data_IF_716716879767
#
_entry.id   IF_716716879767
#
_cell.length_a   1.000
_cell.length_b   1.000
_cell.length_c   1.000
_cell.angle_alpha   90.00
_cell.angle_beta   90.00
_cell.angle_gamma   90.00
#
_symmetry.space_group_name_H-M   'P 1'
#
loop_
_entity.id
_entity.type
_entity.pdbx_description
1 polymer ?
#
# COMPACT_ATOMS: atom_id res chain seq x y z
N UNK A 1 -26.41 -22.66 -42.56
CA UNK A 1 -26.33 -23.33 -41.38
C UNK A 1 -25.09 -23.27 -40.77
N UNK A 2 -24.96 -22.32 -39.85
CA UNK A 2 -23.32 -22.14 -38.97
C UNK A 2 -23.78 -22.26 -37.54
N UNK A 3 -23.75 -23.36 -36.73
CA UNK A 3 -23.87 -23.54 -35.24
C UNK A 3 -22.72 -22.43 -34.55
N UNK A 4 -23.36 -21.23 -34.21
CA UNK A 4 -22.27 -20.61 -33.33
C UNK A 4 -22.26 -21.52 -31.76
N UNK A 5 -21.11 -21.58 -31.67
CA UNK A 5 -20.85 -22.20 -30.08
C UNK A 5 -20.88 -21.03 -29.10
N UNK A 6 -21.86 -21.21 -28.14
CA UNK A 6 -21.65 -20.17 -26.75
C UNK A 6 -20.79 -21.00 -25.45
N UNK A 7 -19.79 -20.14 -25.55
CA UNK A 7 -19.03 -20.02 -24.40
C UNK A 7 -19.41 -20.49 -23.46
N UNK A 8 -19.84 -21.17 -22.65
CA UNK A 8 -20.20 -20.95 -21.46
C UNK A 8 -19.56 -20.74 -20.51
N UNK A 9 -19.97 -19.14 -19.65
CA UNK A 9 -19.06 -18.76 -18.71
C UNK A 9 -19.32 -19.22 -17.50
N UNK A 10 -17.94 -19.94 -16.74
CA UNK A 10 -18.03 -20.27 -15.35
C UNK A 10 -18.49 -19.27 -14.58
N UNK A 11 -19.71 -18.99 -14.00
CA UNK A 11 -19.53 -17.74 -12.87
C UNK A 11 -18.93 -18.36 -11.63
N UNK A 12 -17.83 -18.01 -11.18
CA UNK A 12 -17.08 -17.74 -9.98
C UNK A 12 -18.24 -17.48 -8.86
N UNK A 13 -18.60 -18.64 -8.72
CA UNK A 13 -19.31 -18.64 -7.38
C UNK A 13 -17.96 -18.89 -6.58
N UNK A 14 -18.13 -17.41 -5.54
CA UNK A 14 -17.10 -17.11 -4.69
C UNK A 14 -17.36 -18.46 -3.78
N UNK A 15 -15.51 -18.67 -2.87
CA UNK A 15 -15.62 -19.60 -2.67
C UNK A 15 -16.95 -19.67 -0.94
N UNK A 16 -17.31 -20.44 -1.06
CA UNK A 16 -18.37 -21.07 0.06
C UNK A 16 -17.49 -21.90 1.12
N UNK A 17 -17.10 -20.86 2.13
CA UNK A 17 -15.95 -21.20 3.12
C UNK A 17 -15.78 -22.60 3.16
N UNK A 18 -14.52 -22.72 2.67
CA UNK A 18 -14.23 -24.56 2.57
C UNK A 18 -13.40 -24.80 3.97
N UNK A 19 -13.67 -26.45 4.26
CA UNK A 19 -13.73 -26.96 5.31
C UNK A 19 -12.02 -27.52 5.10
N UNK A 20 -11.32 -27.13 5.97
CA UNK A 20 -9.92 -27.43 6.02
C UNK A 20 -9.22 -27.47 7.32
N UNK A 21 -7.93 -27.82 6.63
CA UNK A 21 -7.07 -27.99 8.51
C UNK A 21 -6.81 -26.04 8.81
N UNK A 22 -7.17 -26.06 9.67
CA UNK A 22 -6.56 -24.24 9.58
C UNK A 22 -5.81 -24.22 10.68
N UNK A 23 -4.73 -22.86 10.60
CA UNK A 23 -4.22 -22.72 11.98
C UNK A 23 -4.14 -21.58 11.87
N UNK A 24 -4.69 -20.89 12.67
CA UNK A 24 -4.55 -19.39 13.66
C UNK A 24 -3.44 -19.02 14.78
N UNK A 25 -3.08 -17.20 14.36
CA UNK A 25 -2.03 -16.84 14.97
C UNK A 25 -2.74 -15.54 15.88
N UNK A 26 -1.82 -15.38 16.72
CA UNK A 26 -2.23 -13.91 17.64
C UNK A 26 -2.08 -12.64 16.67
N UNK A 27 -2.28 -11.74 16.92
CA UNK A 27 -2.13 -10.34 16.39
C UNK A 27 -1.22 -9.82 17.68
N UNK A 28 -0.27 -8.94 16.89
CA UNK A 28 0.46 -8.84 17.53
C UNK A 28 1.78 -9.63 17.85
N UNK A 29 3.42 -8.92 18.73
CA UNK A 29 4.56 -9.82 18.91
C UNK A 29 4.04 -10.40 20.13
N UNK A 30 2.97 -10.87 20.69
CA UNK A 30 2.44 -12.07 21.62
C UNK A 30 2.66 -13.63 21.66
N UNK A 31 3.65 -13.73 22.51
CA UNK A 31 3.95 -14.96 22.04
C UNK A 31 3.09 -15.74 23.54
N UNK A 32 2.57 -15.56 24.34
CA UNK A 32 1.91 -16.10 25.43
C UNK A 32 1.94 -17.74 25.48
N UNK A 33 2.37 -18.72 26.69
CA UNK A 33 2.34 -19.33 27.06
C UNK A 33 1.04 -19.69 26.69
N UNK A 34 0.20 -19.16 27.35
CA UNK A 34 -1.46 -19.87 27.22
C UNK A 34 -2.00 -18.41 26.84
N UNK A 35 -3.24 -18.11 25.70
CA UNK A 35 -4.27 -17.48 25.82
C UNK A 35 -5.35 -17.83 25.29
N UNK A 36 -6.47 -17.37 25.95
CA UNK A 36 -7.85 -17.95 26.32
C UNK A 36 -8.75 -16.29 25.81
N UNK A 37 -9.62 -17.37 24.33
CA UNK A 37 -9.98 -16.27 23.52
C UNK A 37 -11.67 -16.59 24.36
N UNK A 38 -12.82 -15.40 24.13
CA UNK A 38 -13.97 -15.81 24.87
C UNK A 38 -14.44 -16.68 23.76
N UNK A 39 -15.40 -17.69 24.26
CA UNK A 39 -16.01 -18.91 23.78
C UNK A 39 -17.34 -18.86 23.85
N UNK A 40 -17.93 -17.89 24.91
CA UNK A 40 -19.20 -17.64 24.71
C UNK A 40 -19.61 -15.74 25.21
N UNK A 41 -20.51 -15.51 24.67
CA UNK A 41 -21.18 -14.54 25.21
C UNK A 41 -20.93 -13.92 26.60
N UNK A 42 -20.66 -13.38 27.31
CA UNK A 42 -20.81 -12.73 28.85
C UNK A 42 -20.69 -11.08 28.48
N UNK A 43 -21.26 -10.12 29.79
CA UNK A 43 -21.64 -9.17 29.64
C UNK A 43 -19.72 -8.37 29.58
N UNK A 44 -18.74 -9.11 30.27
CA UNK A 44 -17.72 -8.71 30.28
C UNK A 44 -16.81 -8.70 28.91
N UNK A 45 -17.59 -9.62 27.59
CA UNK A 45 -17.08 -10.06 26.59
C UNK A 45 -18.29 -9.87 25.51
N UNK A 46 -18.49 -9.60 24.90
CA UNK A 46 -19.80 -9.43 24.28
C UNK A 46 -19.24 -10.45 22.47
N UNK A 47 -20.09 -11.58 22.50
CA UNK A 47 -19.90 -12.06 21.75
C UNK A 47 -21.75 -12.78 20.25
N UNK A 48 -21.61 -11.53 20.07
CA UNK A 48 -22.47 -10.95 18.57
C UNK A 48 -21.86 -10.92 17.40
N UNK A 49 -23.22 -11.13 16.58
CA UNK A 49 -22.68 -11.47 15.07
C UNK A 49 -24.14 -11.02 14.33
N UNK A 50 -24.30 -9.78 14.30
CA UNK A 50 -25.03 -9.17 13.50
C UNK A 50 -25.61 -10.10 12.18
N UNK A 51 -26.56 -11.22 11.70
CA UNK A 51 -27.13 -11.53 10.80
C UNK A 51 -27.91 -10.62 9.30
N UNK A 52 -27.13 -10.40 8.36
CA UNK A 52 -27.81 -9.78 7.69
C UNK A 52 -29.29 -10.23 6.72
N UNK A 53 -29.20 -11.47 7.08
CA UNK A 53 -29.87 -12.43 6.11
C UNK A 53 -31.29 -12.42 7.04
N UNK A 54 -31.02 -12.34 7.82
CA UNK A 54 -31.99 -12.51 9.12
C UNK A 54 -32.42 -10.99 10.27
N UNK A 55 -31.75 -10.32 9.78
CA UNK A 55 -31.56 -8.65 10.29
C UNK A 55 -32.05 -8.74 11.75
N UNK A 56 -31.28 -9.52 12.67
CA UNK A 56 -31.10 -9.50 14.04
C UNK A 56 -29.46 -9.68 14.82
N UNK A 57 -29.33 -9.66 15.90
CA UNK A 57 -27.96 -9.64 16.46
C UNK A 57 -28.25 -11.52 17.03
N UNK A 58 -27.42 -11.92 16.71
CA UNK A 58 -27.15 -13.65 16.93
C UNK A 58 -25.87 -13.89 17.83
N UNK A 59 -26.41 -14.40 19.48
CA UNK A 59 -25.62 -15.22 20.25
C UNK A 59 -24.66 -15.84 19.71
N UNK A 60 -23.33 -15.41 19.84
CA UNK A 60 -22.07 -16.73 19.58
C UNK A 60 -21.92 -17.48 20.63
N UNK A 61 -22.28 -18.86 20.79
CA UNK A 61 -21.10 -19.85 21.74
C UNK A 61 -20.68 -20.63 20.99
N UNK A 62 -19.50 -21.28 21.73
CA UNK A 62 -18.65 -22.75 20.65
C UNK A 62 -18.81 -23.83 22.14
N UNK A 63 -19.67 -24.96 21.46
CA UNK A 63 -19.76 -25.79 22.42
C UNK A 63 -18.85 -27.27 21.04
N UNK A 64 -18.70 -27.76 22.13
CA UNK A 64 -18.05 -29.40 21.49
C UNK A 64 -18.49 -30.36 20.67
N UNK A 65 -19.50 -30.40 21.08
CA UNK A 65 -21.00 -31.07 21.01
C UNK A 65 -22.38 -30.60 19.69
N UNK A 66 -21.69 -29.41 19.59
CA UNK A 66 -23.16 -28.60 18.28
C UNK A 66 -22.54 -28.57 17.23
N UNK A 67 -23.01 -28.68 16.29
CA UNK A 67 -22.79 -28.19 14.67
C UNK A 67 -22.77 -26.59 14.23
N UNK A 68 -23.14 -26.01 15.26
CA UNK A 68 -23.38 -24.83 15.10
C UNK A 68 -22.86 -23.51 15.92
N UNK A 69 -21.96 -22.59 15.46
CA UNK A 69 -21.70 -21.96 16.85
C UNK A 69 -22.86 -20.72 17.09
N UNK A 70 -23.89 -20.28 16.65
CA UNK A 70 -24.71 -19.97 16.72
C UNK A 70 -26.10 -20.25 18.20
N UNK A 71 -26.48 -19.36 19.16
CA UNK A 71 -27.09 -20.10 20.33
C UNK A 71 -28.74 -20.32 20.16
N UNK A 72 -29.01 -19.69 18.86
CA UNK A 72 -30.58 -20.17 18.36
C UNK A 72 -30.50 -21.51 17.72
N UNK A 73 -29.58 -21.92 17.62
CA UNK A 73 -29.55 -23.22 16.84
C UNK A 73 -28.82 -24.76 17.45
N UNK A 74 -29.18 -24.25 18.81
CA UNK A 74 -28.03 -25.42 19.39
C UNK A 74 -29.33 -25.85 20.13
N UNK A 75 -29.75 -26.80 19.87
CA UNK A 75 -30.27 -28.03 20.90
C UNK A 75 -29.97 -28.90 21.69
N UNK A 76 -30.71 -29.02 23.21
CA UNK A 76 -30.48 -29.83 24.03
C UNK A 76 -29.10 -29.31 24.94
N UNK A 77 -28.01 -30.30 25.59
CA UNK A 77 -27.47 -30.02 26.79
C UNK A 77 -26.38 -29.88 25.93
N UNK A 78 -25.74 -28.76 26.39
CA UNK A 78 -24.81 -28.31 25.93
C UNK A 78 -22.81 -28.30 26.60
N UNK A 79 -22.27 -28.81 26.11
CA UNK A 79 -20.53 -28.90 26.54
C UNK A 79 -19.85 -28.35 26.01
N UNK A 80 -19.63 -26.70 26.80
CA UNK A 80 -18.80 -25.59 26.81
C UNK A 80 -17.35 -26.24 26.31
N UNK A 81 -16.72 -25.73 25.45
CA UNK A 81 -14.93 -25.69 25.30
C UNK A 81 -14.41 -24.18 25.55
N UNK A 82 -13.05 -24.39 26.10
CA UNK A 82 -12.22 -22.72 25.84
C UNK A 82 -11.03 -23.11 24.67
N UNK A 83 -11.31 -21.65 24.29
CA UNK A 83 -10.55 -21.68 22.98
C UNK A 83 -9.08 -21.17 23.46
N UNK A 84 -7.95 -21.99 22.90
CA UNK A 84 -6.37 -21.59 24.17
C UNK A 84 -5.68 -21.59 23.22
N UNK A 85 -4.76 -20.58 22.72
CA UNK A 85 -3.87 -20.64 21.99
C UNK A 85 -2.76 -20.72 22.69
N UNK A 86 -1.92 -21.39 22.38
CA UNK A 86 -0.74 -22.22 23.03
C UNK A 86 1.05 -21.52 22.43
N UNK A 87 1.20 -20.84 22.52
CA UNK A 87 2.93 -20.29 22.49
C UNK A 87 2.00 -19.09 21.56
N UNK A 88 1.20 -18.47 21.02
CA UNK A 88 0.60 -17.67 20.14
C UNK A 88 -0.26 -18.44 18.91
N UNK A 89 0.06 -19.68 18.78
CA UNK A 89 -0.87 -20.42 17.85
C UNK A 89 -1.72 -21.50 18.24
N UNK A 90 -2.53 -21.76 17.33
CA UNK A 90 -4.25 -22.50 17.38
C UNK A 90 -4.13 -23.29 16.10
N UNK A 91 -3.99 -24.68 16.23
CA UNK A 91 -4.26 -25.50 14.76
C UNK A 91 -5.66 -26.28 15.30
N UNK A 92 -6.63 -25.92 14.14
CA UNK A 92 -7.88 -26.15 14.20
C UNK A 92 -7.90 -27.36 13.63
N UNK A 93 -8.21 -28.48 13.20
CA UNK A 93 -8.46 -29.61 12.27
C UNK A 93 -10.05 -29.17 12.01
N UNK A 94 -9.71 -30.24 10.50
CA UNK A 94 -11.32 -30.24 9.80
C UNK A 94 -12.27 -30.48 10.13
N UNK A 95 -12.13 -31.55 11.36
CA UNK A 95 -13.67 -32.20 11.66
C UNK A 95 -14.16 -30.78 13.17
N UNK A 96 -13.36 -30.02 13.26
CA UNK A 96 -14.47 -28.83 14.62
C UNK A 96 -14.44 -28.58 13.73
N UNK A 97 -15.21 -28.85 12.97
CA UNK A 97 -16.59 -27.17 11.72
C UNK A 97 -17.02 -26.31 12.54
N UNK A 98 -17.33 -26.47 13.64
CA UNK A 98 -17.80 -25.12 14.91
C UNK A 98 -17.14 -24.38 15.07
N UNK A 99 -16.16 -24.94 15.30
CA UNK A 99 -14.78 -23.94 15.68
C UNK A 99 -14.28 -23.00 14.86
N UNK A 100 -14.30 -24.25 13.56
CA UNK A 100 -13.67 -22.63 12.56
C UNK A 100 -14.68 -21.62 11.89
N UNK A 101 -15.96 -22.62 12.01
CA UNK A 101 -17.18 -21.67 11.50
C UNK A 101 -16.53 -20.31 12.58
N UNK A 102 -16.74 -20.75 13.63
CA UNK A 102 -16.94 -19.51 15.01
C UNK A 102 -15.83 -18.46 14.34
N UNK A 103 -13.90 -18.83 14.44
CA UNK A 103 -12.97 -18.20 14.37
C UNK A 103 -12.85 -17.72 12.64
N UNK A 104 -13.09 -17.68 11.85
CA UNK A 104 -13.19 -17.67 10.24
C UNK A 104 -14.02 -16.75 9.64
N UNK A 105 -15.27 -17.17 10.63
CA UNK A 105 -16.46 -16.10 9.88
C UNK A 105 -17.37 -15.13 11.12
N UNK A 106 -17.21 -15.72 12.48
CA UNK A 106 -18.17 -14.85 12.66
C UNK A 106 -17.58 -14.26 14.05
N UNK A 107 -16.51 -15.02 14.94
CA UNK A 107 -15.79 -14.27 15.63
C UNK A 107 -15.18 -12.87 16.11
N UNK A 108 -16.04 -11.99 16.88
CA UNK A 108 -15.56 -10.35 16.99
C UNK A 108 -13.88 -10.17 16.72
N UNK A 109 -13.50 -11.01 17.31
CA UNK A 109 -11.61 -10.89 17.33
C UNK A 109 -11.62 -11.37 16.05
N UNK A 110 -11.79 -11.36 15.40
CA UNK A 110 -10.89 -11.69 14.23
C UNK A 110 -10.42 -10.82 13.34
N UNK A 111 -8.99 -10.73 12.88
CA UNK A 111 -8.37 -9.70 12.42
C UNK A 111 -7.86 -8.50 13.12
N UNK A 112 -8.18 -8.80 14.53
CA UNK A 112 -7.78 -7.83 15.58
C UNK A 112 -7.09 -8.81 16.77
N UNK A 113 -7.61 -9.60 17.09
CA UNK A 113 -7.01 -10.44 17.79
C UNK A 113 -6.40 -11.23 17.88
N UNK A 114 -6.62 -12.18 16.36
CA UNK A 114 -6.26 -13.66 15.80
C UNK A 114 -6.22 -12.96 14.30
N UNK A 115 -5.47 -13.84 13.25
CA UNK A 115 -5.64 -13.86 11.79
C UNK A 115 -5.52 -15.33 11.55
N UNK A 116 -5.96 -15.74 10.62
CA UNK A 116 -5.99 -17.20 10.18
C UNK A 116 -4.24 -17.38 9.17
N UNK A 117 -3.79 -18.23 9.13
CA UNK A 117 -2.49 -18.87 8.66
C UNK A 117 -3.00 -19.41 7.55
N UNK A 118 -2.86 -17.96 6.33
CA UNK A 118 -2.74 -18.66 4.75
C UNK A 118 -1.66 -18.36 4.37
N UNK A 119 -1.07 -19.25 3.94
CA UNK A 119 0.40 -19.44 3.42
C UNK A 119 0.26 -19.20 2.00
N UNK A 120 -0.55 -19.32 1.22
CA UNK A 120 -1.10 -19.17 -0.47
C UNK A 120 -1.16 -17.96 -0.56
N UNK A 121 -1.58 -16.76 0.38
CA UNK A 121 -2.04 -15.77 0.23
C UNK A 121 -0.92 -14.40 0.43
N UNK A 122 0.00 -15.08 1.66
CA UNK A 122 1.48 -14.49 2.16
C UNK A 122 2.11 -14.89 0.84
N UNK A 123 2.51 -15.92 0.45
CA UNK A 123 3.33 -15.77 -0.99
C UNK A 123 3.11 -15.32 -2.31
N UNK A 124 1.70 -15.43 -2.21
CA UNK A 124 1.38 -14.50 -3.46
C UNK A 124 1.71 -12.62 -3.16
N UNK A 125 1.41 -12.05 -2.11
CA UNK A 125 1.76 -10.73 -1.62
C UNK A 125 3.48 -10.73 -1.30
N UNK A 126 3.85 -11.58 -1.21
CA UNK A 126 5.38 -11.49 -1.13
C UNK A 126 5.62 -11.61 -2.50
N UNK A 127 5.62 -12.53 -3.75
CA UNK A 127 5.76 -12.66 -4.96
C UNK A 127 5.47 -11.04 -5.69
N UNK A 128 4.16 -10.61 -5.39
CA UNK A 128 4.01 -9.04 -5.81
C UNK A 128 4.94 -7.88 -5.81
N UNK A 129 5.43 -8.11 -4.43
CA UNK A 129 6.29 -6.94 -4.02
C UNK A 129 7.62 -7.20 -4.40
N UNK A 130 8.23 -8.65 -4.47
CA UNK A 130 9.57 -9.15 -5.09
C UNK A 130 9.15 -8.39 -6.73
N UNK A 131 8.33 -8.77 -7.67
CA UNK A 131 8.17 -8.51 -8.94
C UNK A 131 8.06 -7.00 -8.84
N UNK A 132 7.33 -5.85 -7.87
CA UNK A 132 7.77 -4.63 -7.89
C UNK A 132 9.22 -4.15 -7.50
N UNK A 133 9.62 -4.95 -6.73
CA UNK A 133 10.88 -4.30 -6.53
C UNK A 133 11.98 -5.12 -7.54
N UNK A 134 11.95 -5.55 -8.73
CA UNK A 134 12.83 -6.12 -9.69
C UNK A 134 12.37 -5.10 -10.73
N UNK A 135 11.28 -4.68 -11.15
CA UNK A 135 10.57 -3.81 -11.88
C UNK A 135 11.01 -2.22 -11.69
N UNK A 136 10.84 -1.78 -10.34
CA UNK A 136 11.62 -0.80 -9.75
C UNK A 136 12.92 -0.53 -10.33
N UNK A 137 13.51 -1.89 -10.00
CA UNK A 137 15.13 -2.01 -9.91
C UNK A 137 15.48 -1.56 -11.73
N UNK A 138 14.88 -2.81 -12.38
CA UNK A 138 15.16 -2.78 -13.63
C UNK A 138 14.88 -1.44 -14.61
N UNK A 139 14.05 -0.37 -13.75
CA UNK A 139 13.76 0.46 -14.63
C UNK A 139 14.66 2.05 -14.01
N UNK A 140 14.96 1.20 -12.45
CA UNK A 140 16.28 2.62 -12.40
C UNK A 140 17.63 2.03 -13.02
N UNK A 141 17.89 0.95 -13.59
CA UNK A 141 18.78 0.75 -14.56
C UNK A 141 18.67 1.69 -16.30
N UNK A 142 18.13 1.44 -16.75
CA UNK A 142 17.19 2.46 -17.94
C UNK A 142 16.96 3.88 -17.86
N UNK A 143 17.13 4.40 -16.49
CA UNK A 143 16.87 6.03 -16.55
C UNK A 143 18.01 6.64 -16.71
N UNK A 144 18.37 7.48 -17.43
CA UNK A 144 19.01 8.49 -17.62
C UNK A 144 19.49 9.25 -15.97
N UNK A 145 21.00 9.89 -16.24
CA UNK A 145 21.79 11.00 -14.58
C UNK A 145 20.62 12.02 -14.89
N UNK A 146 20.45 12.15 -15.57
CA UNK A 146 19.64 13.79 -15.20
C UNK A 146 18.46 13.54 -14.87
N UNK A 147 17.42 12.28 -14.91
CA UNK A 147 16.23 12.04 -14.73
C UNK A 147 16.71 11.43 -13.30
N UNK A 148 18.08 10.13 -13.09
CA UNK A 148 18.22 9.92 -11.92
C UNK A 148 18.58 11.18 -10.82
N UNK A 149 19.16 11.95 -11.17
CA UNK A 149 19.44 13.14 -10.11
C UNK A 149 17.76 14.05 -10.22
N UNK A 150 16.68 13.91 -11.14
CA UNK A 150 15.72 14.57 -10.51
C UNK A 150 14.89 14.05 -9.52
N UNK A 151 14.82 12.58 -9.65
CA UNK A 151 14.22 11.47 -8.82
C UNK A 151 14.81 11.65 -7.36
N UNK A 152 16.41 11.43 -7.76
CA UNK A 152 17.05 11.73 -5.79
C UNK A 152 16.99 13.11 -5.45
N UNK A 153 17.15 14.27 -6.26
CA UNK A 153 16.87 15.47 -5.05
C UNK A 153 15.27 15.39 -4.50
N UNK A 154 14.21 14.55 -4.73
CA UNK A 154 12.80 14.88 -4.17
C UNK A 154 13.14 13.84 -3.05
N UNK A 155 13.99 12.95 -2.55
CA UNK A 155 14.51 12.14 -1.38
C UNK A 155 15.57 12.49 -0.91
N UNK A 156 16.36 12.95 -1.49
CA UNK A 156 17.81 13.31 -0.37
C UNK A 156 17.79 15.51 -0.63
N UNK A 157 17.12 16.26 -1.57
CA UNK A 157 17.25 17.49 -1.18
C UNK A 157 18.98 18.01 -2.26
N UNK A 158 19.35 19.02 -1.92
CA UNK A 158 20.01 19.33 -2.56
C UNK A 158 21.88 19.00 -2.18
N UNK A 159 21.55 17.72 -1.69
CA UNK A 159 22.92 17.06 -1.71
C UNK A 159 23.38 16.75 -2.70
N UNK A 160 22.42 16.08 -4.04
CA UNK A 160 22.56 15.59 -4.75
C UNK A 160 23.65 16.22 -5.90
N UNK A 161 23.53 17.52 -6.00
CA UNK A 161 24.06 18.30 -6.59
C UNK A 161 25.79 18.14 -6.91
N UNK A 162 26.14 17.86 -5.44
CA UNK A 162 27.50 17.28 -4.86
C UNK A 162 27.92 15.86 -5.54
N UNK A 163 27.23 15.20 -5.63
CA UNK A 163 27.85 14.00 -6.19
C UNK A 163 27.77 13.87 -7.23
N UNK A 164 28.83 12.43 -7.46
CA UNK A 164 29.27 11.98 -8.66
C UNK A 164 28.51 11.39 -9.26
N UNK A 165 28.50 11.24 -10.58
CA UNK A 165 27.34 10.30 -11.38
C UNK A 165 27.08 8.98 -11.37
N UNK A 166 28.29 8.05 -10.67
CA UNK A 166 28.24 6.94 -10.27
C UNK A 166 27.88 7.07 -8.66
N UNK A 167 27.71 8.02 -8.05
CA UNK A 167 26.86 7.95 -6.77
C UNK A 167 25.37 8.13 -7.36
N UNK A 168 24.87 8.90 -7.64
CA UNK A 168 23.46 9.43 -8.31
C UNK A 168 23.22 7.90 -8.73
N UNK A 169 24.15 6.92 -9.40
CA UNK A 169 23.57 5.85 -10.54
C UNK A 169 23.22 4.45 -8.81
N UNK A 170 23.99 4.52 -8.26
CA UNK A 170 24.27 3.87 -6.99
C UNK A 170 23.15 4.12 -5.82
N UNK A 171 22.99 4.95 -5.81
CA UNK A 171 22.08 6.03 -4.87
C UNK A 171 20.34 5.51 -5.19
N UNK A 172 19.75 5.66 -6.69
CA UNK A 172 18.69 5.67 -7.01
C UNK A 172 18.38 4.08 -7.39
N UNK A 173 19.50 3.16 -7.68
CA UNK A 173 18.96 2.00 -7.26
C UNK A 173 18.74 1.59 -6.00
N UNK A 174 19.52 1.85 -4.92
CA UNK A 174 19.50 2.00 -3.53
C UNK A 174 18.24 2.61 -2.91
N UNK A 175 17.70 3.31 -3.41
CA UNK A 175 16.39 3.65 -3.56
C UNK A 175 14.99 2.82 -4.32
N UNK A 176 15.12 2.75 -5.39
CA UNK A 176 14.48 1.68 -5.90
C UNK A 176 14.15 0.57 -5.20
N UNK A 177 14.95 -0.37 -4.56
CA UNK A 177 15.18 -1.16 -3.51
C UNK A 177 13.92 -1.26 -2.86
N UNK A 178 14.81 -0.02 -2.13
CA UNK A 178 14.06 0.48 -0.49
C UNK A 178 12.66 0.84 -0.77
N UNK A 179 12.30 1.57 -1.94
CA UNK A 179 11.28 1.98 -1.70
C UNK A 179 10.17 1.87 -3.07
N UNK A 180 10.65 0.45 -3.46
CA UNK A 180 9.80 0.42 -5.21
C UNK A 180 8.62 1.39 -5.42
N UNK A 181 7.52 1.66 -4.81
CA UNK A 181 6.24 1.79 -4.86
C UNK A 181 6.98 3.54 -5.21
N UNK A 182 7.38 4.54 -4.30
CA UNK A 182 7.51 5.30 -4.32
C UNK A 182 8.82 5.88 -5.51
N UNK A 183 9.56 5.20 -5.96
CA UNK A 183 9.88 5.00 -6.68
C UNK A 183 9.58 4.82 -7.95
N UNK A 184 8.88 3.97 -8.51
CA UNK A 184 7.68 4.40 -9.69
C UNK A 184 7.17 5.08 -9.92
N UNK A 185 6.45 5.28 -8.64
CA UNK A 185 5.88 7.54 -9.04
C UNK A 185 6.67 7.88 -9.20
N UNK A 186 7.54 8.42 -9.04
CA UNK A 186 8.55 9.62 -9.16
C UNK A 186 9.14 9.33 -10.51
N UNK A 187 9.62 7.64 -11.26
CA UNK A 187 9.99 7.49 -12.29
C UNK A 187 9.06 7.97 -13.45
N UNK A 188 7.28 7.42 -13.45
CA UNK A 188 6.40 7.87 -14.08
C UNK A 188 6.61 9.21 -14.49
N UNK A 189 6.83 10.01 -12.97
CA UNK A 189 6.26 11.56 -13.27
C UNK A 189 7.10 12.21 -14.51
N UNK A 190 6.59 13.09 -15.36
CA UNK A 190 6.53 13.63 -16.67
C UNK A 190 7.59 14.81 -16.23
N UNK A 191 6.94 16.13 -14.97
CA UNK A 191 7.04 17.03 -14.42
C UNK A 191 8.57 16.45 -13.52
N UNK A 192 9.15 15.73 -13.27
CA UNK A 192 10.04 15.66 -12.52
C UNK A 192 11.55 16.44 -12.80
N UNK A 193 11.86 15.98 -14.55
CA UNK A 193 12.70 16.66 -14.51
C UNK A 193 12.80 18.19 -14.82
N UNK A 194 11.57 18.82 -15.20
CA UNK A 194 11.23 20.30 -15.30
C UNK A 194 11.63 20.52 -14.32
N UNK A 195 11.03 20.25 -13.05
CA UNK A 195 10.85 20.66 -11.76
C UNK A 195 12.70 20.60 -11.25
N UNK A 196 13.34 19.48 -11.32
CA UNK A 196 14.50 19.53 -10.93
C UNK A 196 15.37 20.50 -11.62
N UNK A 197 14.81 21.50 -12.75
CA UNK A 197 15.87 21.78 -14.23
C UNK A 197 15.16 23.49 -13.33
N UNK A 198 14.07 23.85 -12.88
CA UNK A 198 13.75 24.77 -12.02
C UNK A 198 14.75 25.46 -10.58
N UNK A 199 14.77 24.41 -10.35
CA UNK A 199 15.71 24.20 -8.96
C UNK A 199 16.91 24.61 -9.30
N UNK A 200 17.36 23.89 -10.30
CA UNK A 200 18.98 24.03 -10.55
C UNK A 200 19.16 24.96 -11.20
N UNK A 201 18.14 26.24 -11.97
CA UNK A 201 18.31 27.39 -12.28
C UNK A 201 17.93 28.45 -11.24
N UNK A 202 17.52 28.27 -9.94
CA UNK A 202 17.17 28.76 -9.03
C UNK A 202 18.57 28.47 -8.24
N UNK A 203 19.33 27.34 -7.77
CA UNK A 203 20.36 27.43 -7.42
C UNK A 203 21.17 27.97 -7.89
N UNK A 204 21.42 28.16 -9.27
CA UNK A 204 22.85 28.48 -10.17
C UNK A 204 22.32 30.52 -9.84
N UNK A 205 21.38 30.70 -9.50
CA UNK A 205 21.21 32.30 -9.55
C UNK A 205 20.86 32.56 -10.97
N UNK A 206 20.17 31.64 -12.05
CA UNK A 206 19.56 32.07 -13.44
C UNK A 206 18.11 32.78 -13.24
N UNK A 207 17.63 32.09 -12.49
CA UNK A 207 16.33 32.69 -11.92
C UNK A 207 16.31 32.32 -10.90
N UNK A 208 15.18 33.67 -10.17
CA UNK A 208 14.85 33.77 -8.26
C UNK A 208 13.48 33.53 -8.21
N UNK A 209 13.20 32.45 -7.29
CA UNK A 209 12.20 33.13 -6.70
C UNK A 209 12.08 34.00 -5.53
N UNK A 210 10.89 35.17 -5.81
CA UNK A 210 10.71 35.94 -4.79
C UNK A 210 10.82 35.50 -3.29
N UNK A 211 10.72 36.20 -1.93
CA UNK A 211 10.04 35.54 -0.73
C UNK A 211 9.18 35.60 -0.81
N UNK A 212 7.78 35.95 -1.58
CA UNK A 212 6.74 35.60 -1.42
C UNK A 212 6.09 34.73 -2.10
N UNK A 213 7.22 33.54 -2.27
CA UNK A 213 7.48 32.38 -3.04
C UNK A 213 6.35 32.07 -4.11
N UNK A 214 5.69 33.44 -4.75
CA UNK A 214 4.84 33.53 -5.85
C UNK A 214 5.23 34.23 -6.83
N UNK A 215 5.96 34.88 -7.68
CA UNK A 215 6.94 35.11 -8.39
C UNK A 215 8.49 34.63 -8.73
N UNK A 216 8.15 34.31 -9.78
CA UNK A 216 9.69 34.06 -10.87
C UNK A 216 10.09 35.24 -11.40
N UNK A 217 11.53 35.37 -11.19
CA UNK A 217 11.90 36.75 -11.83
C UNK A 217 13.49 35.96 -12.50
N UNK A 218 13.81 36.98 -13.50
CA UNK A 218 15.33 36.58 -13.80
C UNK A 218 16.51 37.19 -12.96
N UNK A 219 17.50 36.38 -12.71
CA UNK A 219 18.39 36.20 -11.82
C UNK A 219 19.26 38.10 -12.06
N UNK A 220 19.60 38.02 -13.35
CA UNK A 220 19.97 39.09 -14.12
C UNK A 220 19.54 40.34 -13.81
N UNK A 221 18.79 40.66 -14.30
CA UNK A 221 17.91 42.15 -14.23
C UNK A 221 16.29 42.34 -13.56
N UNK A 222 15.94 41.02 -13.31
CA UNK A 222 14.97 40.90 -11.77
C UNK A 222 13.45 41.16 -12.76
N UNK A 223 13.66 41.04 -14.03
CA UNK A 223 12.44 41.11 -15.14
C UNK A 223 11.26 39.82 -14.52
N UNK A 224 10.03 39.62 -14.44
CA UNK A 224 9.30 39.20 -14.00
C UNK A 224 9.16 37.67 -15.17
N UNK A 225 9.37 36.59 -14.81
CA UNK A 225 8.71 35.73 -15.65
C UNK A 225 7.51 34.70 -15.32
N UNK A 226 7.20 34.43 -14.27
CA UNK A 226 5.73 33.80 -13.90
C UNK A 226 5.16 34.34 -12.74
N UNK A 227 4.14 33.91 -12.51
CA UNK A 227 3.55 34.07 -11.17
C UNK A 227 2.75 32.39 -10.86
N UNK A 228 3.04 32.29 -9.41
CA UNK A 228 2.79 30.86 -9.28
C UNK A 228 1.34 30.91 -8.66
N UNK A 229 0.53 30.48 -9.22
CA UNK A 229 -1.23 29.89 -8.50
C UNK A 229 -1.59 30.09 -6.90
N UNK A 230 -2.15 30.19 -6.77
CA UNK A 230 -2.19 30.04 -5.85
C UNK A 230 -2.86 28.64 -5.16
N UNK A 231 -2.20 28.09 -3.91
CA UNK A 231 -1.96 26.74 -3.60
C UNK A 231 -1.67 25.77 -4.56
N UNK A 232 -0.69 26.25 -4.94
CA UNK A 232 0.49 25.48 -6.35
C UNK A 232 1.90 25.64 -5.10
N UNK A 233 2.38 24.19 -5.07
CA UNK A 233 3.79 24.15 -5.26
C UNK A 233 4.61 25.21 -6.21
N UNK A 234 5.66 25.96 -5.51
CA UNK A 234 6.28 26.79 -6.97
C UNK A 234 7.38 26.51 -8.11
N UNK A 235 7.83 25.39 -8.02
CA UNK A 235 8.30 24.71 -8.51
C UNK A 235 7.53 23.55 -9.93
N UNK A 236 6.59 22.88 -9.24
CA UNK A 236 5.16 22.41 -9.87
C UNK A 236 4.58 23.35 -11.05
N UNK A 237 4.12 24.45 -10.39
CA UNK A 237 4.03 25.63 -11.42
C UNK A 237 4.88 26.03 -12.68
N UNK A 238 5.81 26.37 -12.36
CA UNK A 238 6.79 26.80 -13.20
C UNK A 238 7.35 25.06 -14.21
N UNK A 239 7.43 24.03 -13.46
CA UNK A 239 7.17 22.63 -14.30
C UNK A 239 6.35 22.85 -15.89
N UNK A 240 5.04 23.06 -15.08
CA UNK A 240 4.09 23.21 -16.40
C UNK A 240 3.77 24.49 -17.20
N UNK A 241 4.56 25.47 -16.88
CA UNK A 241 4.41 26.99 -17.33
C UNK A 241 6.03 26.38 -18.44
N UNK A 242 6.52 25.65 -18.12
CA UNK A 242 7.85 25.94 -19.33
C UNK A 242 7.41 24.54 -20.05
N UNK A 243 6.12 24.65 -19.98
CA UNK A 243 5.51 23.21 -21.29
C UNK A 243 4.33 24.41 -22.41
N UNK A 244 4.29 25.78 -21.80
CA UNK A 244 3.71 26.70 -22.46
C UNK A 244 4.88 27.20 -23.59
N UNK A 245 4.68 28.16 -24.49
CA UNK A 245 5.20 28.64 -25.70
C UNK A 245 6.01 29.80 -25.48
N UNK A 246 5.48 30.52 -24.19
CA UNK A 246 6.43 31.51 -23.60
C UNK A 246 7.87 31.15 -22.92
N UNK A 247 7.13 29.65 -21.54
CA UNK A 247 7.85 29.18 -21.32
C UNK A 247 9.02 28.32 -21.90
N UNK A 248 8.61 27.49 -23.00
CA UNK A 248 9.44 26.50 -23.93
C UNK A 248 10.60 27.74 -24.34
N UNK A 249 10.65 29.03 -24.45
CA UNK A 249 11.57 29.93 -24.71
C UNK A 249 12.32 30.27 -23.84
N UNK A 250 12.07 30.49 -22.77
CA UNK A 250 12.77 30.56 -21.62
C UNK A 250 13.40 29.45 -20.94
N UNK A 251 12.73 28.43 -21.14
CA UNK A 251 13.41 26.91 -20.98
C UNK A 251 14.98 26.81 -21.84
N UNK A 252 14.89 27.28 -23.18
CA UNK A 252 15.87 26.95 -24.28
C UNK A 252 16.75 28.06 -23.61
N UNK A 253 16.48 29.21 -23.28
CA UNK A 253 17.56 30.24 -22.95
C UNK A 253 18.74 30.15 -21.54
N UNK A 254 17.58 29.41 -20.76
CA UNK A 254 17.98 28.48 -19.52
C UNK A 254 19.41 27.45 -19.47
N UNK A 255 18.58 26.91 -20.64
CA UNK A 255 19.16 25.69 -20.90
C UNK A 255 20.59 26.02 -21.46
N UNK A 256 20.92 27.04 -22.40
CA UNK A 256 22.08 27.68 -22.88
C UNK A 256 22.95 28.15 -21.98
N UNK A 257 22.70 28.35 -20.89
CA UNK A 257 23.37 28.90 -19.89
C UNK A 257 24.02 27.72 -19.18
N UNK A 258 23.68 26.78 -19.24
CA UNK A 258 24.03 25.38 -18.55
C UNK A 258 25.19 24.75 -19.20
N UNK A 259 24.81 25.00 -20.49
CA UNK A 259 25.90 24.37 -21.79
C UNK A 259 27.50 25.15 -21.93
#
# INVERSE_FOLDING_TARGET
>A
MEETKEKEQETTTAPKWEVKDRTYFLVGNKEPITFKISSRNTTRHPLMWFDQEKGYERELRYATNKRSPFVDEQEGPVTLAHIIFKDGTLFVPKEKIALQRLLSLYHPGKDRLYREHNPRAIAKDELEDLELEIDAMNAAYAIDVDQAEAILRVEQGSSVSNMSSKEVKRDLILFAKKNPKTFIALANDENVVLRNFAIKATEANVIKLADDQRTFKWGSNGRKLMTVPFDENPYSAMAAWFKTDEGLEVYKSIEKKFS
#
